data_IF_511431487343
#
_entry.id   IF_511431487343
#
_cell.length_a   1.000
_cell.length_b   1.000
_cell.length_c   1.000
_cell.angle_alpha   90.00
_cell.angle_beta   90.00
_cell.angle_gamma   90.00
#
_symmetry.space_group_name_H-M   'P 1'
#
loop_
_entity.id
_entity.type
_entity.pdbx_description
1 polymer ?
#
# COMPACT_ATOMS: atom_id res chain seq x y z
N UNK A 1 3.23 33.71 -45.83
CA UNK A 1 4.79 33.94 -46.49
C UNK A 1 5.72 34.38 -45.62
N UNK A 2 7.09 34.03 -45.75
CA UNK A 2 8.06 34.70 -45.56
C UNK A 2 8.69 34.91 -43.77
N UNK A 3 9.51 34.23 -43.42
CA UNK A 3 11.12 33.75 -43.21
C UNK A 3 11.59 35.28 -42.49
N UNK A 4 12.17 35.00 -41.34
CA UNK A 4 13.81 34.51 -41.13
C UNK A 4 14.04 34.45 -39.65
N UNK A 5 15.21 33.75 -39.44
CA UNK A 5 16.22 33.64 -38.16
C UNK A 5 16.86 33.81 -38.04
N UNK A 6 16.85 33.77 -36.35
CA UNK A 6 18.59 34.34 -36.12
C UNK A 6 19.07 33.44 -34.93
N UNK A 7 19.99 32.30 -35.12
CA UNK A 7 21.02 31.75 -34.58
C UNK A 7 21.34 32.99 -33.24
N UNK A 8 22.44 32.40 -32.24
CA UNK A 8 23.26 30.87 -31.35
C UNK A 8 23.53 31.60 -30.87
N UNK A 9 24.28 30.92 -29.59
CA UNK A 9 25.38 30.72 -28.14
C UNK A 9 25.55 29.67 -27.50
N UNK A 10 25.43 28.32 -27.62
CA UNK A 10 26.95 27.90 -27.19
C UNK A 10 27.25 28.20 -25.96
N UNK A 11 27.80 27.11 -25.18
CA UNK A 11 28.39 26.55 -24.21
C UNK A 11 28.60 25.26 -24.10
N UNK A 12 30.09 24.43 -24.28
CA UNK A 12 30.60 22.98 -23.91
C UNK A 12 31.20 23.10 -22.68
N UNK A 13 31.30 22.05 -22.12
CA UNK A 13 31.47 20.92 -21.19
C UNK A 13 31.36 19.37 -21.24
N UNK A 14 32.50 18.39 -21.89
CA UNK A 14 32.80 17.25 -21.95
C UNK A 14 33.31 16.71 -20.19
N UNK A 15 32.89 15.44 -20.01
CA UNK A 15 34.17 14.48 -19.62
C UNK A 15 33.50 12.73 -20.19
N UNK A 16 33.57 12.11 -21.08
CA UNK A 16 33.39 10.49 -21.11
C UNK A 16 34.77 10.37 -20.23
N UNK A 17 34.73 8.74 -20.23
CA UNK A 17 34.27 7.68 -21.41
C UNK A 17 34.85 6.50 -20.83
N UNK A 18 34.43 5.34 -20.94
CA UNK A 18 35.31 4.06 -20.52
C UNK A 18 36.28 3.57 -21.62
N UNK A 19 36.77 2.02 -20.47
CA UNK A 19 37.17 0.86 -21.74
C UNK A 19 38.55 0.71 -22.18
N UNK A 20 39.09 0.22 -21.36
CA UNK A 20 40.19 -1.27 -21.51
C UNK A 20 41.17 -1.34 -22.59
N UNK A 21 42.61 -2.06 -22.33
CA UNK A 21 43.12 -3.10 -23.44
C UNK A 21 44.56 -2.56 -23.98
N UNK A 22 45.65 -3.84 -23.60
CA UNK A 22 46.41 -4.49 -24.55
C UNK A 22 47.78 -3.52 -23.78
N UNK A 23 48.85 -4.26 -24.90
CA UNK A 23 49.73 -5.23 -24.29
C UNK A 23 51.00 -4.70 -24.37
N UNK A 24 52.10 -5.46 -23.54
CA UNK A 24 53.51 -6.05 -24.33
C UNK A 24 54.93 -4.87 -24.42
N UNK A 25 55.92 -4.89 -23.59
CA UNK A 25 56.95 -4.24 -23.87
C UNK A 25 58.71 -4.71 -23.15
N UNK A 26 58.67 -5.67 -23.25
CA UNK A 26 60.12 -6.30 -22.67
C UNK A 26 61.33 -5.18 -22.90
N UNK A 27 62.36 -4.98 -21.77
CA UNK A 27 63.90 -5.35 -21.91
C UNK A 27 64.27 -4.17 -21.06
N UNK A 28 65.35 -5.58 -19.89
CA UNK A 28 66.87 -4.86 -20.21
C UNK A 28 67.51 -4.86 -18.89
N UNK A 29 67.94 -5.32 -18.61
CA UNK A 29 69.32 -5.61 -17.70
C UNK A 29 69.87 -4.93 -16.66
N UNK A 30 70.71 -6.36 -16.09
CA UNK A 30 71.83 -6.45 -15.26
C UNK A 30 71.64 -5.40 -13.81
N UNK A 31 72.20 -6.25 -12.79
CA UNK A 31 73.54 -6.71 -12.37
C UNK A 31 73.64 -7.22 -11.02
N UNK A 32 73.60 -8.48 -10.67
CA UNK A 32 74.42 -9.12 -9.25
C UNK A 32 73.41 -9.00 -7.98
N UNK A 33 72.84 -10.12 -7.00
CA UNK A 33 73.78 -10.62 -6.03
C UNK A 33 73.38 -11.66 -5.59
N UNK A 34 74.27 -12.78 -5.29
CA UNK A 34 73.85 -14.16 -4.67
C UNK A 34 73.59 -14.10 -3.28
N UNK A 35 72.64 -14.37 -3.01
CA UNK A 35 71.94 -14.40 -1.35
C UNK A 35 70.82 -15.87 -0.87
N UNK A 36 71.92 -16.63 -0.12
CA UNK A 36 70.83 -17.87 0.57
C UNK A 36 69.49 -17.17 0.11
N UNK A 37 68.10 -17.73 0.23
CA UNK A 37 67.41 -17.32 1.09
C UNK A 37 66.68 -19.16 1.43
N UNK A 38 66.17 -19.08 2.91
CA UNK A 38 65.81 -20.25 3.61
C UNK A 38 64.17 -20.78 3.22
N UNK A 39 64.21 -22.53 3.20
CA UNK A 39 62.35 -22.95 3.39
C UNK A 39 61.66 -22.32 3.76
N UNK A 40 60.92 -21.55 3.41
CA UNK A 40 59.57 -21.40 4.39
C UNK A 40 58.44 -22.31 3.94
N UNK A 41 58.00 -22.63 5.00
CA UNK A 41 56.75 -23.88 4.27
C UNK A 41 55.46 -22.51 4.33
N UNK A 42 54.89 -22.88 2.99
CA UNK A 42 53.84 -22.39 3.18
C UNK A 42 52.50 -22.82 3.85
N UNK A 43 51.72 -22.08 4.70
CA UNK A 43 50.60 -22.63 5.32
C UNK A 43 49.80 -22.52 4.17
N UNK A 44 49.17 -24.01 4.15
CA UNK A 44 47.94 -23.98 3.56
C UNK A 44 46.66 -23.88 4.06
N UNK A 45 46.29 -22.77 3.41
CA UNK A 45 45.07 -21.26 4.27
C UNK A 45 43.85 -22.18 3.82
N UNK A 46 43.90 -23.85 4.24
CA UNK A 46 42.68 -24.23 4.50
C UNK A 46 41.80 -24.10 5.29
N UNK A 47 40.94 -22.76 4.67
CA UNK A 47 39.85 -21.49 5.30
C UNK A 47 38.58 -21.99 4.20
N UNK A 48 38.26 -22.91 3.86
CA UNK A 48 37.03 -23.37 3.12
C UNK A 48 36.02 -22.78 4.26
N UNK A 49 35.78 -21.20 4.56
CA UNK A 49 34.63 -21.38 4.79
C UNK A 49 33.57 -21.60 4.22
N UNK A 50 32.76 -22.88 4.34
CA UNK A 50 31.51 -23.52 3.71
C UNK A 50 30.49 -22.08 3.93
N UNK A 51 30.06 -21.37 3.11
CA UNK A 51 28.98 -20.26 3.69
C UNK A 51 27.81 -20.80 3.30
N UNK A 52 27.61 -22.00 4.11
CA UNK A 52 25.89 -22.25 4.37
C UNK A 52 24.85 -21.50 4.37
N UNK A 53 23.99 -21.41 3.49
CA UNK A 53 23.03 -20.43 3.08
C UNK A 53 21.97 -20.95 4.24
N UNK A 54 22.07 -19.95 5.81
CA UNK A 54 20.91 -20.45 6.54
C UNK A 54 19.63 -21.02 6.16
N UNK A 55 18.75 -21.98 6.75
CA UNK A 55 17.40 -22.46 6.72
C UNK A 55 16.30 -21.20 7.16
N UNK A 56 15.20 -21.81 6.40
CA UNK A 56 14.20 -20.70 6.62
C UNK A 56 13.77 -21.39 7.91
N UNK A 57 13.67 -20.36 9.26
CA UNK A 57 12.73 -20.56 10.54
C UNK A 57 11.33 -21.04 10.07
N UNK A 58 10.58 -22.01 10.75
CA UNK A 58 9.54 -22.80 10.89
C UNK A 58 8.74 -21.75 11.79
N UNK A 59 7.87 -21.12 11.30
CA UNK A 59 7.03 -20.01 12.05
C UNK A 59 5.38 -19.69 11.25
N UNK A 60 4.65 -19.92 12.35
CA UNK A 60 3.46 -19.52 11.96
C UNK A 60 2.49 -20.79 11.34
N UNK A 61 1.67 -20.69 10.60
CA UNK A 61 0.68 -21.43 10.21
C UNK A 61 0.46 -21.52 8.41
N UNK A 62 -0.09 -22.29 7.84
CA UNK A 62 -0.47 -21.83 6.66
C UNK A 62 -1.26 -21.22 6.54
N UNK A 63 -0.89 -20.05 5.38
CA UNK A 63 -1.94 -18.82 5.14
C UNK A 63 -3.75 -19.77 4.64
N UNK A 64 -3.51 -20.76 4.43
CA UNK A 64 -5.07 -20.93 4.30
C UNK A 64 -5.80 -21.92 5.31
N UNK A 65 -5.07 -21.79 6.43
CA UNK A 65 -5.63 -22.23 7.98
C UNK A 65 -5.72 -20.89 8.69
N UNK A 66 -5.36 -19.71 8.25
CA UNK A 66 -5.77 -18.64 9.68
C UNK A 66 -6.68 -18.03 9.47
N UNK A 67 -7.59 -17.73 10.32
CA UNK A 67 -8.62 -16.72 10.69
C UNK A 67 -8.76 -15.22 10.52
N UNK A 68 -7.55 -14.69 9.58
CA UNK A 68 -6.92 -13.38 10.02
C UNK A 68 -7.05 -12.51 8.09
N UNK A 69 -7.08 -12.05 7.80
CA UNK A 69 -7.09 -10.86 5.96
C UNK A 69 -7.01 -11.88 5.25
N UNK A 70 -7.52 -11.55 3.87
CA UNK A 70 -7.07 -12.72 2.87
C UNK A 70 -5.57 -12.31 2.99
N UNK A 71 -4.66 -13.33 2.42
CA UNK A 71 -3.11 -13.42 1.68
C UNK A 71 -3.25 -13.88 0.28
N UNK A 72 -1.74 -12.84 -0.64
CA UNK A 72 -1.67 -13.40 -1.56
C UNK A 72 -1.13 -14.29 -1.91
N UNK A 73 -1.14 -15.48 -2.70
CA UNK A 73 -0.74 -16.61 -3.10
C UNK A 73 0.86 -16.80 -3.43
N UNK A 74 1.41 -16.03 -3.20
CA UNK A 74 3.01 -15.71 -2.86
C UNK A 74 3.04 -16.45 -1.29
N UNK A 75 2.24 -15.70 -0.41
CA UNK A 75 2.32 -15.90 0.94
C UNK A 75 1.85 -16.98 1.89
N UNK A 76 2.85 -18.20 2.02
CA UNK A 76 2.97 -19.27 2.48
C UNK A 76 2.93 -19.87 3.92
N UNK A 77 3.19 -18.68 4.55
CA UNK A 77 2.93 -19.05 6.19
C UNK A 77 2.66 -17.79 6.78
N UNK A 78 1.95 -17.72 7.90
CA UNK A 78 1.43 -16.66 8.71
C UNK A 78 1.58 -16.65 10.23
N UNK A 79 1.68 -15.40 10.66
CA UNK A 79 1.88 -15.45 11.90
C UNK A 79 0.69 -14.72 12.32
N UNK A 80 -0.09 -14.53 13.41
CA UNK A 80 -1.38 -13.73 13.32
C UNK A 80 -2.04 -14.21 14.99
N UNK A 81 -2.25 -12.80 15.15
CA UNK A 81 -2.95 -12.85 16.52
C UNK A 81 -4.16 -13.76 15.98
N UNK A 82 -4.79 -14.75 17.56
CA UNK A 82 -4.27 -14.54 18.53
C UNK A 82 -3.34 -15.67 19.50
N UNK A 83 -2.80 -15.71 18.10
CA UNK A 83 -1.41 -17.26 18.09
C UNK A 83 -0.30 -16.76 18.37
N UNK A 84 0.01 -15.45 18.38
CA UNK A 84 1.61 -14.82 18.72
C UNK A 84 1.23 -15.20 20.39
N UNK A 85 2.51 -15.67 20.76
CA UNK A 85 2.59 -15.88 21.99
C UNK A 85 4.09 -15.08 22.66
N UNK A 86 4.60 -14.78 23.45
CA UNK A 86 5.76 -14.62 24.24
C UNK A 86 7.06 -15.49 23.22
N UNK A 87 6.84 -16.78 23.36
CA UNK A 87 7.65 -17.72 22.38
C UNK A 87 7.91 -17.39 20.67
N UNK A 88 6.86 -16.68 20.13
CA UNK A 88 6.72 -16.51 18.69
C UNK A 88 8.15 -15.67 18.17
N UNK A 89 9.45 -16.22 17.87
CA UNK A 89 10.39 -16.08 17.39
C UNK A 89 10.36 -14.52 16.33
N UNK A 90 9.30 -14.30 15.60
CA UNK A 90 9.30 -13.17 15.02
C UNK A 90 7.42 -12.89 15.21
N UNK A 91 7.15 -11.60 15.17
CA UNK A 91 5.60 -11.48 15.61
C UNK A 91 5.93 -9.98 15.64
N UNK A 92 4.54 -9.50 14.84
CA UNK A 92 4.03 -8.45 14.77
C UNK A 92 2.87 -7.85 16.27
N UNK A 93 3.37 -6.64 17.37
CA UNK A 93 2.36 -6.44 18.47
C UNK A 93 1.99 -5.03 18.85
N UNK A 94 1.06 -5.16 18.73
CA UNK A 94 0.53 -3.72 18.75
C UNK A 94 1.00 -3.56 20.66
N UNK A 95 1.00 -2.06 20.63
CA UNK A 95 1.26 -1.98 22.14
C UNK A 95 0.04 -1.86 22.65
N UNK A 96 -1.35 -1.59 22.25
CA UNK A 96 -2.43 -1.95 22.88
C UNK A 96 -3.57 -2.57 22.16
N UNK A 97 -4.10 -3.10 22.48
CA UNK A 97 -5.15 -3.67 21.49
C UNK A 97 -6.26 -3.30 21.52
N UNK A 98 -6.82 -1.97 22.45
CA UNK A 98 -8.00 -0.89 21.89
C UNK A 98 -7.48 0.64 22.10
N UNK A 99 -8.27 0.84 21.46
CA UNK A 99 -7.90 2.45 21.37
C UNK A 99 -9.21 3.03 21.54
N UNK A 100 -9.32 4.29 21.95
CA UNK A 100 -11.01 5.37 21.43
C UNK A 100 -11.11 5.99 20.07
N UNK A 101 -11.98 6.34 19.55
CA UNK A 101 -12.56 7.35 18.43
C UNK A 101 -13.23 8.78 19.29
N UNK A 102 -12.88 9.86 18.61
CA UNK A 102 -12.76 10.20 17.47
C UNK A 102 -11.38 10.59 16.45
N UNK A 103 -10.27 10.32 17.67
CA UNK A 103 -8.64 10.30 18.29
C UNK A 103 -8.10 8.85 18.57
N UNK A 104 -7.62 8.59 17.98
CA UNK A 104 -6.92 7.34 18.34
C UNK A 104 -5.28 7.42 18.04
N UNK A 105 -4.36 6.31 18.99
CA UNK A 105 -2.65 6.05 18.62
C UNK A 105 -2.52 4.87 19.01
N UNK A 106 -2.13 4.02 17.78
CA UNK A 106 -1.51 2.88 18.29
C UNK A 106 -0.06 2.51 17.87
N UNK A 107 1.01 2.58 18.54
CA UNK A 107 2.26 2.00 17.91
C UNK A 107 2.16 0.08 17.81
N UNK A 108 2.55 -0.13 16.17
CA UNK A 108 2.44 -1.63 16.58
C UNK A 108 4.04 -1.98 16.12
N UNK A 109 4.70 -2.95 16.41
CA UNK A 109 6.11 -3.60 16.25
C UNK A 109 6.35 -4.94 15.62
N UNK A 110 6.76 -4.78 14.41
CA UNK A 110 7.30 -6.12 13.94
C UNK A 110 8.80 -6.50 14.67
N UNK A 111 9.16 -7.26 14.87
CA UNK A 111 10.03 -7.93 16.09
C UNK A 111 10.71 -9.31 15.80
N UNK A 112 11.89 -8.86 15.16
CA UNK A 112 12.91 -10.53 14.65
C UNK A 112 13.92 -10.78 15.85
N UNK A 113 13.37 -11.88 16.11
CA UNK A 113 14.23 -12.98 17.28
C UNK A 113 14.80 -14.52 16.39
N UNK A 114 14.22 -14.33 15.24
CA UNK A 114 15.23 -15.39 14.58
C UNK A 114 16.80 -14.68 14.26
N UNK A 115 17.51 -16.49 14.08
CA UNK A 115 18.82 -16.18 13.62
C UNK A 115 18.69 -15.82 11.72
N UNK A 116 17.82 -15.30 11.50
CA UNK A 116 17.82 -15.30 9.85
C UNK A 116 17.28 -13.95 9.83
N UNK A 117 17.98 -13.22 8.87
CA UNK A 117 17.36 -11.88 8.18
C UNK A 117 15.84 -11.60 7.85
N UNK A 118 15.17 -10.86 8.07
CA UNK A 118 13.95 -10.65 7.05
C UNK A 118 13.51 -9.75 6.23
N UNK A 119 13.52 -9.79 4.92
CA UNK A 119 13.65 -8.46 3.96
C UNK A 119 11.71 -8.24 3.82
N UNK A 120 11.35 -6.80 3.81
CA UNK A 120 9.89 -6.19 3.88
C UNK A 120 10.27 -4.95 3.35
N UNK A 121 9.36 -4.45 3.11
CA UNK A 121 8.48 -3.26 2.57
C UNK A 121 7.86 -2.57 3.68
N UNK A 122 8.32 -1.52 4.66
CA UNK A 122 7.73 -1.02 5.46
C UNK A 122 6.91 -0.44 5.37
N UNK A 123 6.62 0.42 3.77
CA UNK A 123 5.40 1.08 3.31
C UNK A 123 4.08 0.59 2.92
N UNK A 124 4.81 -0.76 2.79
CA UNK A 124 3.54 -1.96 2.34
C UNK A 124 3.08 -2.61 3.28
N UNK A 125 2.59 -1.85 4.07
CA UNK A 125 1.97 -2.31 5.07
C UNK A 125 0.32 -2.56 4.82
N UNK A 126 -0.66 -3.28 5.50
CA UNK A 126 -2.38 -3.37 5.18
C UNK A 126 -2.27 -2.81 6.15
N UNK A 127 -3.95 -2.30 6.14
CA UNK A 127 -4.99 -2.34 7.13
C UNK A 127 -6.29 -2.67 6.40
N UNK A 128 -7.27 -3.48 7.22
CA UNK A 128 -8.39 -4.02 6.93
C UNK A 128 -9.06 -3.71 8.09
N UNK A 129 -10.56 -3.64 7.44
CA UNK A 129 -11.45 -3.87 8.73
C UNK A 129 -12.50 -4.98 8.78
N UNK A 130 -12.90 -5.81 9.98
CA UNK A 130 -13.72 -6.69 9.54
C UNK A 130 -15.09 -6.19 9.72
N UNK A 131 -15.88 -6.81 8.87
CA UNK A 131 -17.53 -6.37 8.67
C UNK A 131 -18.46 -7.33 8.47
N UNK A 132 -19.36 -7.99 9.36
CA UNK A 132 -20.09 -9.10 8.85
C UNK A 132 -19.20 -10.60 8.69
N UNK A 133 -18.10 -10.88 9.71
CA UNK A 133 -17.43 -12.04 9.08
C UNK A 133 -16.08 -12.15 7.90
N UNK A 134 -16.18 -10.85 7.39
CA UNK A 134 -15.29 -10.61 6.17
C UNK A 134 -14.46 -9.61 6.27
N UNK A 135 -13.55 -9.46 5.86
CA UNK A 135 -12.20 -8.35 6.19
C UNK A 135 -12.16 -7.75 4.40
N UNK A 136 -12.46 -6.24 4.45
CA UNK A 136 -12.45 -5.43 3.69
C UNK A 136 -11.08 -4.80 3.95
N UNK A 137 -10.05 -4.64 2.86
CA UNK A 137 -8.63 -3.72 2.58
C UNK A 137 -8.88 -2.15 2.43
N UNK A 138 -8.60 -1.85 3.38
CA UNK A 138 -8.41 -0.43 3.52
C UNK A 138 -7.82 0.67 2.84
N UNK A 139 -6.30 0.44 2.78
CA UNK A 139 -4.97 1.25 3.03
C UNK A 139 -3.72 0.05 3.21
N UNK A 140 -2.37 0.81 2.46
CA UNK A 140 -1.79 2.22 1.88
C UNK A 140 -2.82 1.26 0.42
N UNK A 141 -3.31 2.48 -0.87
CA UNK A 141 -3.56 2.04 -2.37
C UNK A 141 -2.27 2.07 -3.21
N UNK A 142 -1.17 2.84 -2.21
CA UNK A 142 -0.12 2.82 -3.70
C UNK A 142 1.10 2.89 -2.05
N UNK A 143 2.18 2.18 -2.63
CA UNK A 143 3.70 2.50 -2.18
C UNK A 143 4.45 2.35 -3.04
N UNK A 144 5.62 2.86 -2.29
CA UNK A 144 6.78 2.84 -2.83
C UNK A 144 7.75 1.40 -2.71
N UNK A 145 8.66 0.85 -3.38
CA UNK A 145 8.74 -0.13 -3.24
C UNK A 145 10.35 -0.54 -2.94
N UNK A 146 10.94 0.13 -2.04
CA UNK A 146 12.54 -0.17 -1.53
C UNK A 146 11.92 -1.06 -0.77
N UNK A 147 13.31 -2.46 -0.71
CA UNK A 147 13.60 -3.73 -0.33
C UNK A 147 13.86 -2.86 1.25
N UNK A 148 13.15 -3.24 2.25
CA UNK A 148 13.76 -2.98 3.89
C UNK A 148 14.43 -4.19 4.46
N UNK A 149 15.26 -4.30 5.86
CA UNK A 149 15.33 -5.43 6.22
C UNK A 149 15.33 -5.12 7.41
N UNK A 150 14.80 -6.27 8.52
CA UNK A 150 15.31 -6.39 10.18
C UNK A 150 16.22 -7.62 10.21
N UNK A 151 17.83 -7.38 10.56
CA UNK A 151 18.46 -8.61 10.88
C UNK A 151 17.93 -8.51 12.09
N UNK A 152 18.80 -10.03 12.44
CA UNK A 152 18.41 -10.80 13.76
C UNK A 152 18.18 -9.88 15.34
N UNK A 153 17.68 -9.46 16.13
CA UNK A 153 17.28 -8.91 17.78
C UNK A 153 16.59 -7.39 16.63
N UNK A 154 16.61 -7.03 15.33
CA UNK A 154 15.74 -5.86 14.79
C UNK A 154 14.35 -5.64 15.12
N UNK A 155 13.96 -4.53 15.14
CA UNK A 155 12.58 -4.02 15.07
C UNK A 155 11.98 -2.82 14.15
N UNK A 156 11.07 -3.07 13.54
CA UNK A 156 10.44 -2.07 12.95
C UNK A 156 8.99 -1.77 13.44
N UNK A 157 8.74 -0.36 14.16
CA UNK A 157 7.89 0.02 14.82
C UNK A 157 6.82 1.42 13.52
N UNK A 158 5.45 1.01 13.56
CA UNK A 158 4.86 2.08 12.88
C UNK A 158 3.76 2.63 13.66
N UNK A 159 3.54 4.11 13.97
CA UNK A 159 2.62 4.66 14.42
C UNK A 159 1.55 4.96 13.74
N UNK A 160 0.24 4.14 13.94
CA UNK A 160 -1.14 4.66 13.45
C UNK A 160 -1.84 5.79 14.28
N UNK A 161 -1.86 6.65 13.30
CA UNK A 161 -2.63 7.62 13.89
C UNK A 161 -3.92 7.95 12.95
N UNK A 162 -5.07 8.29 14.47
CA UNK A 162 -6.49 8.25 13.45
C UNK A 162 -6.97 9.80 14.16
N UNK A 163 -7.72 10.63 13.40
CA UNK A 163 -8.73 11.62 13.67
C UNK A 163 -9.42 11.88 13.01
N UNK A 164 -10.91 11.51 13.30
CA UNK A 164 -12.04 11.62 13.08
C UNK A 164 -12.89 12.96 12.97
N UNK A 165 -12.06 14.20 13.98
CA UNK A 165 -12.87 15.55 13.70
C UNK A 165 -12.68 16.36 12.59
N UNK A 166 -12.41 16.09 11.61
CA UNK A 166 -12.46 16.80 10.61
C UNK A 166 -12.75 15.55 9.03
N UNK A 167 -13.76 14.98 9.26
CA UNK A 167 -13.68 13.64 8.62
C UNK A 167 -14.25 14.52 6.82
N UNK A 168 -14.74 16.41 6.95
CA UNK A 168 -14.84 16.56 5.67
C UNK A 168 -13.77 17.01 4.87
N UNK A 169 -13.13 17.23 5.22
CA UNK A 169 -11.44 17.60 4.85
C UNK A 169 -10.93 16.90 3.73
N UNK A 170 -10.19 17.85 2.78
CA UNK A 170 -9.53 16.80 1.94
C UNK A 170 -8.62 15.92 1.80
N UNK A 171 -8.42 14.80 0.45
CA UNK A 171 -8.12 13.87 0.39
C UNK A 171 -7.94 13.09 1.93
N UNK A 172 -8.29 11.73 1.92
CA UNK A 172 -7.61 10.85 3.10
C UNK A 172 -6.79 10.29 2.35
N UNK A 173 -5.80 10.17 2.94
CA UNK A 173 -4.23 9.70 2.27
C UNK A 173 -4.25 8.36 2.05
N UNK A 174 -3.68 8.35 0.88
CA UNK A 174 -3.51 7.02 0.36
C UNK A 174 -2.35 6.24 0.07
N UNK A 175 -0.97 6.73 0.72
CA UNK A 175 0.05 6.12 0.37
C UNK A 175 0.72 5.38 1.49
N UNK A 176 1.73 4.66 1.23
CA UNK A 176 2.30 3.85 2.32
C UNK A 176 3.25 4.66 2.90
N UNK A 177 3.16 5.45 4.18
CA UNK A 177 4.48 5.68 5.52
C UNK A 177 5.23 4.82 5.79
N UNK A 178 5.94 4.84 6.15
CA UNK A 178 7.00 3.50 6.77
C UNK A 178 7.08 3.42 8.42
N UNK A 179 6.94 4.94 9.24
CA UNK A 179 6.90 5.43 10.58
C UNK A 179 5.54 5.85 10.97
N UNK A 180 4.95 6.79 10.74
CA UNK A 180 4.07 7.32 10.80
C UNK A 180 2.81 7.65 9.95
N UNK A 181 1.88 6.52 10.17
CA UNK A 181 0.66 6.38 9.33
C UNK A 181 -0.49 7.25 9.85
N UNK A 182 -0.94 8.58 9.13
CA UNK A 182 -2.21 9.78 9.50
C UNK A 182 -3.42 8.51 8.57
N UNK A 183 -4.42 8.23 9.20
CA UNK A 183 -5.40 7.77 8.72
C UNK A 183 -6.73 8.89 9.02
N UNK A 184 -7.85 9.20 8.18
CA UNK A 184 -9.13 9.71 8.82
C UNK A 184 -10.25 8.80 8.57
N UNK A 185 -11.28 8.67 8.65
CA UNK A 185 -12.29 7.97 8.52
C UNK A 185 -12.42 6.56 8.72
N UNK A 186 -12.08 5.80 9.91
CA UNK A 186 -12.07 4.70 10.75
C UNK A 186 -13.43 4.98 11.59
N UNK A 187 -13.82 4.18 11.46
CA UNK A 187 -15.24 4.06 12.56
C UNK A 187 -14.74 2.63 13.66
N UNK A 188 -16.08 2.72 14.70
CA UNK A 188 -15.44 1.99 15.48
C UNK A 188 -15.68 0.02 15.05
N UNK A 189 -14.79 -0.39 15.32
CA UNK A 189 -15.05 -2.11 15.14
C UNK A 189 -13.65 -1.98 15.57
N UNK A 190 -13.22 -3.94 14.51
CA UNK A 190 -12.29 -4.39 14.32
C UNK A 190 -11.41 -4.49 13.46
N UNK A 191 -10.19 -4.14 13.66
CA UNK A 191 -9.18 -4.46 12.34
C UNK A 191 -8.24 -5.06 12.39
N UNK A 192 -7.51 -5.22 11.31
CA UNK A 192 -6.12 -5.92 10.79
C UNK A 192 -4.85 -5.11 10.32
N UNK A 193 -3.78 -4.80 11.09
CA UNK A 193 -2.78 -4.48 10.55
C UNK A 193 -2.01 -5.56 10.24
N UNK A 194 -1.68 -5.74 8.92
CA UNK A 194 -0.85 -6.30 8.04
C UNK A 194 0.32 -6.08 7.41
N UNK A 195 1.61 -7.07 7.24
CA UNK A 195 2.90 -6.63 6.37
C UNK A 195 3.27 -8.02 6.05
N UNK A 196 3.95 -7.99 5.28
CA UNK A 196 5.05 -9.78 4.45
C UNK A 196 6.08 -9.26 4.28
N UNK A 197 6.99 -10.48 3.75
CA UNK A 197 8.49 -10.54 3.28
C UNK A 197 8.85 -11.95 3.73
N UNK A 198 10.35 -11.97 3.38
CA UNK A 198 10.73 -12.95 2.99
C UNK A 198 12.57 -13.10 3.77
N UNK A 199 12.46 -14.34 4.34
CA UNK A 199 14.04 -14.88 5.05
C UNK A 199 15.04 -14.78 4.20
N UNK A 200 16.22 -14.27 4.40
CA UNK A 200 16.64 -14.02 3.47
C UNK A 200 17.65 -15.57 3.39
N UNK A 201 17.24 -16.56 3.09
CA UNK A 201 17.39 -18.00 2.90
C UNK A 201 17.65 -18.87 1.46
N UNK A 202 17.46 -19.99 1.50
CA UNK A 202 17.38 -20.72 0.12
C UNK A 202 16.25 -21.05 -0.43
N UNK A 203 14.99 -20.36 0.79
CA UNK A 203 13.54 -20.68 -0.09
C UNK A 203 12.90 -18.51 0.29
N UNK A 204 13.67 -18.25 -0.39
CA UNK A 204 13.66 -16.36 -0.55
C UNK A 204 12.00 -16.61 -1.15
N UNK A 205 11.68 -17.00 -2.24
CA UNK A 205 10.38 -16.96 -2.61
C UNK A 205 9.01 -17.50 -2.17
N UNK A 206 9.12 -17.69 -1.02
CA UNK A 206 7.89 -17.96 -0.24
C UNK A 206 7.88 -16.75 1.17
N UNK A 207 6.71 -15.91 0.96
CA UNK A 207 6.60 -15.21 1.62
C UNK A 207 6.13 -15.70 3.21
N UNK A 208 6.29 -14.86 3.88
CA UNK A 208 5.49 -14.89 5.61
C UNK A 208 4.94 -13.82 5.39
N UNK A 209 3.31 -13.88 6.30
CA UNK A 209 2.58 -12.86 6.48
C UNK A 209 3.03 -12.91 7.99
N UNK A 210 2.50 -11.72 8.34
CA UNK A 210 2.27 -10.22 9.67
C UNK A 210 0.72 -10.35 9.99
N UNK A 211 0.63 -10.31 10.90
CA UNK A 211 -0.81 -9.74 11.25
C UNK A 211 -1.43 -9.39 12.95
N UNK A 212 -1.63 -8.25 13.17
CA UNK A 212 -2.09 -7.77 14.38
C UNK A 212 -3.12 -7.24 14.44
N UNK A 213 -3.81 -7.33 15.50
CA UNK A 213 -5.52 -7.21 15.30
C UNK A 213 -5.37 -6.15 16.98
N UNK A 214 -6.62 -4.64 16.15
CA UNK A 214 -7.00 -3.64 16.76
C UNK A 214 -8.35 -3.27 16.57
N UNK A 215 -8.81 -2.87 17.95
CA UNK A 215 -9.88 -2.96 18.55
C UNK A 215 -10.15 -1.28 18.37
N UNK A 216 -10.97 -0.46 17.55
CA UNK A 216 -11.33 0.66 17.85
C UNK A 216 -12.25 0.72 18.14
N UNK A 217 -12.70 1.17 19.53
CA UNK A 217 -13.88 1.95 20.43
C UNK A 217 -14.51 3.08 19.80
N UNK A 218 -15.91 3.33 19.03
CA UNK A 218 -16.67 4.37 19.28
C UNK A 218 -17.62 4.02 17.99
N UNK A 219 -18.17 4.86 17.74
CA UNK A 219 -19.39 4.69 16.35
C UNK A 219 -18.94 4.47 15.08
N UNK A 220 -19.25 3.66 14.55
CA UNK A 220 -19.52 3.52 13.06
C UNK A 220 -19.12 5.29 12.51
N UNK A 221 -18.24 5.38 11.52
CA UNK A 221 -17.85 5.77 10.77
C UNK A 221 -18.82 6.65 9.57
N UNK A 222 -19.66 8.01 9.82
CA UNK A 222 -20.40 8.26 8.93
C UNK A 222 -19.91 8.72 7.47
N UNK A 223 -20.65 8.48 6.82
CA UNK A 223 -20.55 8.65 5.04
C UNK A 223 -20.31 10.04 4.76
N UNK A 224 -19.69 11.08 4.98
CA UNK A 224 -20.18 12.56 4.66
C UNK A 224 -19.38 12.60 3.54
N UNK A 225 -19.90 13.87 2.72
CA UNK A 225 -19.05 14.40 1.15
C UNK A 225 -17.85 14.94 1.65
N UNK A 226 -17.29 15.05 0.41
CA UNK A 226 -15.85 16.23 0.92
C UNK A 226 -16.23 17.65 0.98
N UNK A 227 -15.25 18.16 1.28
CA UNK A 227 -15.58 19.88 1.04
C UNK A 227 -15.03 20.56 -0.31
N UNK A 228 -14.82 19.58 -0.95
CA UNK A 228 -14.84 19.81 -2.62
C UNK A 228 -16.26 20.07 -3.45
N UNK A 229 -17.26 19.61 -2.64
CA UNK A 229 -19.13 19.91 -2.95
C UNK A 229 -19.14 21.35 -3.21
N UNK A 230 -19.69 21.90 -4.32
CA UNK A 230 -19.98 23.43 -4.51
C UNK A 230 -21.59 23.72 -4.34
N UNK A 231 -22.14 22.54 -4.74
CA UNK A 231 -23.34 23.08 -5.29
C UNK A 231 -24.28 21.70 -5.14
N UNK A 232 -25.67 21.59 -4.75
CA UNK A 232 -26.28 20.33 -4.60
C UNK A 232 -27.63 20.93 -5.44
N UNK A 233 -28.33 20.35 -6.40
CA UNK A 233 -29.08 20.76 -7.03
C UNK A 233 -30.15 19.37 -6.97
N UNK A 234 -31.37 19.12 -6.71
CA UNK A 234 -32.43 18.50 -6.81
C UNK A 234 -33.62 17.97 -8.21
N UNK A 235 -33.30 17.19 -8.74
CA UNK A 235 -34.63 17.25 -9.93
C UNK A 235 -35.39 15.90 -9.54
N UNK A 236 -36.39 16.18 -8.69
CA UNK A 236 -36.74 14.76 -8.74
C UNK A 236 -36.09 13.57 -8.22
N UNK A 237 -36.27 12.80 -8.67
CA UNK A 237 -35.59 11.72 -8.47
C UNK A 237 -34.20 11.38 -8.30
N UNK A 238 -33.79 12.70 -8.89
CA UNK A 238 -32.31 12.78 -9.42
C UNK A 238 -31.45 13.95 -8.24
N UNK A 239 -30.34 13.50 -7.99
CA UNK A 239 -29.19 14.96 -7.25
C UNK A 239 -28.57 14.84 -8.04
N UNK A 240 -28.35 16.35 -8.59
CA UNK A 240 -26.82 16.83 -9.47
C UNK A 240 -25.52 16.91 -8.46
N UNK A 241 -24.87 16.93 -8.24
CA UNK A 241 -23.77 17.22 -7.39
C UNK A 241 -22.41 17.78 -8.33
N UNK A 242 -21.98 19.17 -7.88
CA UNK A 242 -21.22 20.29 -8.57
C UNK A 242 -19.81 20.10 -7.49
N UNK A 243 -18.85 19.80 -8.06
CA UNK A 243 -17.77 19.43 -7.81
C UNK A 243 -16.62 20.70 -7.70
N UNK A 244 -15.71 21.33 -6.82
CA UNK A 244 -14.68 22.24 -7.22
C UNK A 244 -13.28 21.62 -6.75
N UNK A 245 -12.06 20.83 -7.54
CA UNK A 245 -11.03 20.31 -6.84
C UNK A 245 -10.08 20.82 -7.46
N UNK A 246 -9.87 22.14 -7.99
CA UNK A 246 -9.37 23.07 -8.70
C UNK A 246 -8.67 22.46 -9.86
N UNK A 247 -7.67 23.26 -10.76
CA UNK A 247 -7.31 23.47 -11.88
C UNK A 247 -5.22 22.74 -11.73
N UNK A 248 -5.07 21.38 -11.59
CA UNK A 248 -3.90 20.90 -11.34
C UNK A 248 -3.13 21.22 -13.00
N UNK A 249 -3.80 21.59 -14.43
CA UNK A 249 -3.11 21.42 -15.19
C UNK A 249 -3.00 19.51 -15.80
N UNK A 250 -3.56 18.99 -15.13
CA UNK A 250 -4.36 17.60 -15.75
C UNK A 250 -5.41 16.79 -15.46
N UNK A 251 -6.59 17.89 -15.13
CA UNK A 251 -7.64 17.50 -14.53
C UNK A 251 -8.75 17.50 -15.91
N UNK A 252 -9.44 16.94 -15.93
CA UNK A 252 -10.76 16.23 -17.27
C UNK A 252 -12.00 16.59 -16.80
N UNK A 253 -13.09 16.78 -17.43
CA UNK A 253 -14.39 16.68 -17.04
C UNK A 253 -14.97 15.15 -17.31
N UNK A 254 -15.22 15.20 -16.04
CA UNK A 254 -15.97 13.78 -15.92
C UNK A 254 -16.79 14.19 -15.11
N UNK A 255 -17.85 13.22 -16.01
CA UNK A 255 -19.31 13.03 -14.90
C UNK A 255 -19.58 11.65 -14.78
N UNK A 256 -19.49 11.14 -13.28
CA UNK A 256 -20.22 9.76 -12.88
C UNK A 256 -21.61 9.86 -12.39
N UNK A 257 -22.63 8.86 -13.31
CA UNK A 257 -23.73 8.96 -12.65
C UNK A 257 -23.71 7.55 -11.90
N UNK A 258 -24.20 7.42 -10.44
CA UNK A 258 -24.77 6.41 -9.68
C UNK A 258 -25.63 6.07 -9.48
N UNK A 259 -26.54 5.37 -9.50
CA UNK A 259 -27.79 4.77 -9.82
C UNK A 259 -28.26 3.67 -8.99
N UNK A 260 -29.16 3.62 -7.93
CA UNK A 260 -29.94 3.02 -7.38
C UNK A 260 -30.11 1.80 -8.40
N UNK A 261 -30.21 0.72 -7.69
CA UNK A 261 -30.56 -0.73 -8.55
C UNK A 261 -32.04 -1.64 -7.94
N UNK A 262 -32.87 -1.64 -7.99
CA UNK A 262 -33.69 -2.54 -7.56
C UNK A 262 -33.47 -3.37 -7.30
N UNK A 263 -34.15 -4.30 -6.36
CA UNK A 263 -33.51 -5.51 -5.42
C UNK A 263 -33.39 -6.62 -6.23
N UNK A 264 -34.46 -6.72 -7.12
CA UNK A 264 -34.62 -7.84 -8.19
C UNK A 264 -34.05 -7.58 -9.15
N UNK A 265 -32.96 -6.74 -9.47
CA UNK A 265 -32.34 -6.50 -10.87
C UNK A 265 -31.71 -7.15 -11.31
N UNK A 266 -31.31 -8.08 -12.45
CA UNK A 266 -30.53 -9.01 -12.37
C UNK A 266 -29.09 -7.90 -13.21
N UNK A 267 -28.03 -8.69 -12.64
CA UNK A 267 -26.82 -7.79 -13.13
C UNK A 267 -25.56 -8.92 -13.88
N UNK A 268 -24.76 -8.35 -14.39
CA UNK A 268 -24.14 -9.63 -15.48
C UNK A 268 -22.50 -10.02 -14.59
N UNK A 269 -22.56 -9.35 -12.84
CA UNK A 269 -21.54 -9.89 -12.44
C UNK A 269 -21.80 -9.38 -10.81
N UNK A 270 -21.36 -10.30 -9.96
CA UNK A 270 -21.74 -10.24 -8.44
C UNK A 270 -21.48 -8.48 -8.49
N UNK A 271 -22.37 -8.03 -7.54
CA UNK A 271 -21.78 -6.76 -7.09
C UNK A 271 -20.98 -6.70 -5.80
N UNK A 272 -19.51 -6.02 -6.05
CA UNK A 272 -18.53 -6.07 -5.44
C UNK A 272 -19.38 -4.92 -3.83
N UNK A 273 -19.05 -5.47 -2.89
CA UNK A 273 -19.14 -5.42 -1.66
C UNK A 273 -18.00 -4.60 -1.36
N UNK A 274 -18.87 -3.51 -0.58
CA UNK A 274 -17.63 -2.27 -0.04
C UNK A 274 -18.47 -1.63 1.35
N UNK A 275 -17.57 -1.28 2.18
CA UNK A 275 -18.00 -0.60 3.66
C UNK A 275 -17.46 0.92 3.51
N UNK A 276 -18.04 1.46 4.76
CA UNK A 276 -18.19 2.90 4.71
C UNK A 276 -16.70 3.83 4.67
N UNK A 277 -15.41 2.67 5.46
CA UNK A 277 -14.46 3.25 5.56
C UNK A 277 -13.67 3.37 3.71
N UNK A 278 -14.01 2.46 3.05
CA UNK A 278 -13.67 2.29 1.70
C UNK A 278 -14.34 3.07 0.91
N UNK A 279 -15.67 3.59 0.92
CA UNK A 279 -16.29 4.71 0.61
C UNK A 279 -15.76 6.13 0.38
N UNK A 280 -15.27 6.42 1.85
CA UNK A 280 -14.46 7.79 1.81
C UNK A 280 -13.58 8.31 1.89
N UNK A 281 -12.58 7.16 1.35
CA UNK A 281 -11.28 6.74 0.44
C UNK A 281 -11.64 7.19 -0.75
N UNK A 282 -12.63 6.92 -1.83
CA UNK A 282 -13.19 7.35 -2.86
C UNK A 282 -13.84 8.87 -3.05
N UNK A 283 -13.15 9.63 -3.48
CA UNK A 283 -13.85 10.98 -3.62
C UNK A 283 -15.06 10.87 -4.23
N UNK A 284 -15.24 10.02 -5.51
CA UNK A 284 -16.54 9.74 -6.82
C UNK A 284 -17.35 9.29 -5.46
N UNK A 285 -17.29 7.80 -4.68
CA UNK A 285 -18.46 7.20 -4.05
C UNK A 285 -18.69 8.28 -2.78
N UNK A 286 -17.80 8.94 -2.34
CA UNK A 286 -18.00 9.86 -0.68
C UNK A 286 -18.95 11.00 -1.64
N UNK A 287 -18.90 11.58 -2.63
CA UNK A 287 -19.29 12.52 -3.55
C UNK A 287 -20.90 11.65 -3.94
N UNK A 288 -20.88 10.83 -3.78
CA UNK A 288 -22.08 10.23 -4.73
C UNK A 288 -22.93 9.75 -3.48
N UNK A 289 -22.60 8.48 -2.80
CA UNK A 289 -23.82 7.69 -2.02
C UNK A 289 -23.58 8.39 -1.14
N UNK A 290 -23.14 9.37 -0.58
CA UNK A 290 -23.59 10.44 0.64
C UNK A 290 -24.97 11.09 0.36
N UNK A 291 -25.81 11.06 -1.03
CA UNK A 291 -26.58 12.09 -1.40
C UNK A 291 -27.77 10.92 -1.33
N UNK A 292 -27.88 9.14 -1.18
CA UNK A 292 -28.93 8.59 -1.12
C UNK A 292 -29.84 8.44 0.28
N UNK A 293 -30.44 9.32 0.08
CA UNK A 293 -31.82 9.46 0.72
C UNK A 293 -33.36 8.81 0.45
N UNK A 294 -34.24 8.74 1.19
CA UNK A 294 -35.14 8.41 0.47
C UNK A 294 -36.03 8.81 -0.50
N UNK A 295 -36.15 8.47 -1.51
CA UNK A 295 -36.75 9.14 -3.10
C UNK A 295 -35.78 9.17 -3.66
N UNK A 296 -34.38 9.50 -3.68
CA UNK A 296 -33.80 9.57 -4.42
C UNK A 296 -33.14 7.99 -5.20
N UNK A 297 -32.50 7.99 -6.62
CA UNK A 297 -32.54 6.64 -7.13
C UNK A 297 -31.33 7.20 -7.80
N UNK A 298 -30.91 8.36 -8.46
CA UNK A 298 -29.66 8.98 -9.08
C UNK A 298 -28.92 9.71 -8.76
N UNK A 299 -27.55 9.67 -8.26
CA UNK A 299 -26.98 10.79 -7.93
C UNK A 299 -25.88 10.97 -9.30
N UNK A 300 -25.84 12.27 -10.23
CA UNK A 300 -24.80 12.92 -11.13
C UNK A 300 -23.64 13.59 -10.55
N UNK A 301 -22.60 13.23 -10.50
CA UNK A 301 -21.33 14.23 -10.11
C UNK A 301 -20.64 14.74 -11.26
N UNK A 302 -20.41 15.72 -11.24
CA UNK A 302 -19.91 16.65 -12.22
C UNK A 302 -18.79 17.73 -11.66
N UNK A 303 -18.00 17.30 -12.40
CA UNK A 303 -16.53 18.36 -12.39
C UNK A 303 -15.45 17.97 -13.10
N UNK A 304 -14.18 18.67 -12.61
CA UNK A 304 -13.01 18.46 -12.97
C UNK A 304 -12.41 17.14 -12.07
N UNK A 305 -11.90 16.08 -12.89
CA UNK A 305 -11.24 15.00 -11.73
C UNK A 305 -10.00 14.87 -12.56
N UNK A 306 -8.91 14.91 -11.56
CA UNK A 306 -7.42 14.13 -11.99
C UNK A 306 -7.86 12.84 -12.08
N UNK A 307 -7.16 11.78 -13.26
CA UNK A 307 -7.56 10.43 -14.01
C UNK A 307 -6.88 9.35 -12.74
N UNK A 308 -5.92 10.11 -11.26
CA UNK A 308 -5.53 8.71 -10.35
C UNK A 308 -6.74 8.23 -9.99
N UNK A 309 -7.42 6.92 -10.41
CA UNK A 309 -8.07 6.07 -9.91
C UNK A 309 -8.11 5.15 -8.78
N UNK A 310 -8.23 5.39 -7.54
CA UNK A 310 -7.23 4.44 -6.18
C UNK A 310 -8.31 3.17 -6.30
N UNK A 311 -9.28 2.96 -7.10
CA UNK A 311 -10.14 2.10 -7.37
C UNK A 311 -10.07 1.03 -8.18
N UNK A 312 -9.36 1.57 -9.31
CA UNK A 312 -9.12 0.67 -10.39
C UNK A 312 -10.47 1.04 -11.24
N UNK A 313 -11.44 1.77 -10.78
CA UNK A 313 -12.94 1.98 -11.80
C UNK A 313 -12.62 1.86 -13.33
N UNK A 314 -12.15 0.93 -14.09
CA UNK A 314 -11.81 0.79 -15.75
C UNK A 314 -12.86 1.97 -15.95
N UNK A 315 -12.50 2.75 -16.96
CA UNK A 315 -13.83 4.02 -17.11
C UNK A 315 -14.86 3.29 -18.01
N UNK A 316 -14.19 2.35 -18.78
CA UNK A 316 -14.89 1.27 -20.03
C UNK A 316 -15.47 0.23 -19.41
N UNK A 317 -15.95 -0.53 -18.12
CA UNK A 317 -17.31 -0.65 -17.76
C UNK A 317 -17.66 -0.50 -16.45
N UNK A 318 -19.14 -0.52 -16.62
CA UNK A 318 -20.35 -0.31 -15.48
C UNK A 318 -20.19 -1.10 -14.02
N UNK A 319 -19.35 -0.85 -13.23
CA UNK A 319 -19.66 -1.51 -12.18
C UNK A 319 -20.42 -1.27 -10.94
N UNK A 320 -20.43 -2.41 -10.99
CA UNK A 320 -22.07 -2.57 -9.73
C UNK A 320 -21.26 -3.13 -8.33
N UNK A 321 -22.36 -2.43 -7.37
CA UNK A 321 -21.39 -2.27 -5.81
C UNK A 321 -22.46 -2.38 -4.86
N UNK A 322 -22.07 -3.22 -3.75
CA UNK A 322 -23.11 -3.65 -2.95
C UNK A 322 -22.86 -2.80 -1.36
N UNK A 323 -23.50 -1.49 -0.64
CA UNK A 323 -23.03 -0.84 0.21
C UNK A 323 -24.43 -0.35 0.68
N UNK A 324 -24.52 -0.66 2.48
CA UNK A 324 -25.21 -0.09 3.27
C UNK A 324 -26.68 -1.30 2.67
N UNK A 325 -26.61 -2.66 2.08
CA UNK A 325 -27.64 -3.31 2.28
C UNK A 325 -28.05 -3.02 0.67
N UNK A 326 -27.75 -2.03 -0.22
CA UNK A 326 -28.21 -1.24 -1.11
C UNK A 326 -26.96 -1.80 -2.46
N UNK A 327 -28.48 -1.92 -3.81
CA UNK A 327 -27.41 -2.10 -5.13
C UNK A 327 -27.12 -0.52 -5.96
N UNK A 328 -26.20 -0.46 -6.29
CA UNK A 328 -25.51 0.53 -6.87
C UNK A 328 -24.97 0.47 -8.20
N UNK A 329 -25.07 0.76 -8.95
CA UNK A 329 -24.72 0.72 -10.68
C UNK A 329 -23.85 2.47 -11.11
N UNK A 330 -23.00 2.11 -11.72
CA UNK A 330 -21.72 3.80 -11.49
C UNK A 330 -21.39 3.44 -12.94
N UNK A 331 -21.20 4.63 -13.47
CA UNK A 331 -21.30 4.70 -15.00
C UNK A 331 -20.07 6.08 -15.23
N UNK A 332 -19.13 6.33 -15.82
CA UNK A 332 -18.36 7.48 -16.18
C UNK A 332 -19.22 7.61 -17.44
N UNK A 333 -19.42 9.22 -17.42
CA UNK A 333 -19.35 9.69 -18.86
C UNK A 333 -18.02 10.77 -19.00
N UNK A 334 -17.31 10.42 -20.02
CA UNK A 334 -16.19 11.51 -20.88
C UNK A 334 -16.47 12.32 -21.18
N UNK A 335 -16.87 13.76 -21.28
CA UNK A 335 -17.10 14.62 -21.93
C UNK A 335 -16.56 15.10 -23.26
#
# INVERSE_FOLDING_TARGET
MRRRALLSTLGVGLLGGCVADGPGGSDGGSTTDRTTAPTTDEPTADDSTTTTTPRTPDVGVPASETAGPPWGDDVMRVVAWPDVTDGTPIAMRPATQEASLPTAMVDITLANETDVRFDTNFHHWGLWKRVDGEWFYLAPQYWPEPAMSLDTGESHTWTLSVDNTQLDGNVIQNGGSKDDISLVGLGGGTYAFTTHGNFATEDYEHAHGFAARVDLAGEPVELVPTSDVTATIRDGDAIVVEVDRGDDGGSEEVAYTVRRLADDAVVDAEPRRIVTEQALRSRVLRDTLSFFEEGVERVHLRGLETHLNPFGFDAEEPQVLAYAGRRYRITSETA
#
